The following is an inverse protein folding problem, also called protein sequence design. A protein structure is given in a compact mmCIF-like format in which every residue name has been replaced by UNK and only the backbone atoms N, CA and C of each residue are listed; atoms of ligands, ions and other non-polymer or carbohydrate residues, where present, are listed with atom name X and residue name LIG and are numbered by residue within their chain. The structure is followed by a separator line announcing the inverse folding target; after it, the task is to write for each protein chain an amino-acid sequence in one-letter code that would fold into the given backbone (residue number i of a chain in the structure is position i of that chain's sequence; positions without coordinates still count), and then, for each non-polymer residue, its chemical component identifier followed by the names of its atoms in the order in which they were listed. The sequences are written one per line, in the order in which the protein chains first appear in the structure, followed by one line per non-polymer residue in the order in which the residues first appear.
data_IF_340548292890
#
_entry.id   IF_340548292890
#
_cell.length_a   1.000
_cell.length_b   1.000
_cell.length_c   1.000
_cell.angle_alpha   90.00
_cell.angle_beta   90.00
_cell.angle_gamma   90.00
#
_symmetry.space_group_name_H-M   'P 1'
#
loop_
_entity.id
_entity.type
_entity.pdbx_description
1 polymer ?
#
# COMPACT_ATOMS: atom_id res chain seq x y z
N UNK A 1 -1.82 -16.44 11.83
CA UNK A 1 -1.32 -15.53 10.57
C UNK A 1 -2.05 -15.06 9.65
N UNK A 2 -2.74 -13.92 8.99
CA UNK A 2 -3.44 -14.05 7.47
C UNK A 2 -2.68 -13.50 6.70
N UNK A 3 -2.39 -14.19 5.56
CA UNK A 3 -1.51 -13.67 4.27
C UNK A 3 -2.67 -13.10 3.35
N UNK A 4 -3.89 -12.63 3.57
CA UNK A 4 -5.12 -12.56 2.00
C UNK A 4 -4.40 -11.58 2.05
N UNK A 5 -4.93 -11.05 0.49
CA UNK A 5 -4.24 -10.05 -0.51
C UNK A 5 -4.97 -8.52 0.47
N UNK A 6 -6.28 -8.53 0.59
CA UNK A 6 -6.51 -7.32 1.24
C UNK A 6 -6.05 -6.79 2.56
N UNK A 7 -5.13 -7.81 3.28
CA UNK A 7 -4.83 -7.81 4.84
C UNK A 7 -3.27 -7.09 4.34
N UNK A 8 -2.74 -7.85 3.73
CA UNK A 8 -1.12 -7.19 2.80
C UNK A 8 -1.23 -6.08 2.55
N UNK A 9 -2.75 -5.40 1.96
CA UNK A 9 -2.76 -4.39 1.12
C UNK A 9 -2.99 -3.26 2.29
N UNK A 10 -3.76 -3.37 3.25
CA UNK A 10 -3.93 -2.33 4.01
C UNK A 10 -3.04 -1.99 5.27
N UNK A 11 -2.02 -3.23 5.13
CA UNK A 11 -1.07 -3.25 6.30
C UNK A 11 -0.17 -2.21 5.33
N UNK A 12 0.58 -2.21 3.96
CA UNK A 12 1.20 -1.79 3.13
C UNK A 12 0.45 -0.16 2.90
N UNK A 13 -0.40 -0.01 3.18
CA UNK A 13 -1.20 1.75 2.52
C UNK A 13 -0.70 2.41 3.97
N UNK A 14 -0.84 1.07 5.23
CA UNK A 14 -0.18 2.46 6.61
C UNK A 14 1.19 2.19 6.48
N UNK A 15 1.60 1.56 6.22
CA UNK A 15 3.16 1.96 6.33
C UNK A 15 3.54 2.73 5.37
N UNK A 16 3.01 3.11 4.44
CA UNK A 16 3.26 4.18 3.46
C UNK A 16 2.86 5.48 3.65
N UNK A 17 1.90 5.14 4.76
CA UNK A 17 1.14 6.75 5.01
C UNK A 17 1.74 7.17 6.51
N UNK A 18 2.54 6.27 7.32
CA UNK A 18 3.45 6.47 8.17
C UNK A 18 4.64 7.57 8.02
N UNK A 19 4.68 8.22 9.28
CA UNK A 19 5.59 9.18 8.71
C UNK A 19 7.18 8.73 9.36
N UNK A 20 7.94 7.59 8.69
CA UNK A 20 9.31 6.73 9.36
C UNK A 20 9.64 6.91 7.93
N UNK A 21 9.83 7.11 6.77
CA UNK A 21 10.44 7.05 5.62
C UNK A 21 10.95 5.57 5.52
N UNK A 22 10.24 4.68 5.55
CA UNK A 22 10.37 3.58 5.51
C UNK A 22 11.21 2.92 3.79
N UNK A 23 11.60 2.60 4.31
CA UNK A 23 12.80 1.92 2.39
C UNK A 23 12.24 1.08 1.58
N UNK A 24 12.45 1.07 0.54
CA UNK A 24 11.63 -0.97 -0.18
C UNK A 24 12.57 -2.01 0.83
N UNK A 25 13.51 -2.17 1.30
CA UNK A 25 14.31 -3.15 1.44
C UNK A 25 13.30 -3.45 3.47
N UNK A 26 13.07 -2.30 3.66
CA UNK A 26 12.73 -2.45 5.31
C UNK A 26 11.15 -2.78 5.27
N UNK A 27 10.51 -2.07 4.16
CA UNK A 27 9.38 -2.47 3.78
C UNK A 27 8.69 -4.01 3.25
N UNK A 28 9.81 -4.75 2.45
CA UNK A 28 9.58 -5.82 2.37
C UNK A 28 9.87 -7.17 3.43
N UNK A 29 10.75 -6.49 4.08
CA UNK A 29 11.78 -7.23 5.52
C UNK A 29 10.42 -7.65 6.47
N UNK A 30 9.47 -6.03 6.78
CA UNK A 30 8.55 -5.81 7.23
C UNK A 30 7.48 -6.91 7.44
N UNK A 31 7.30 -7.04 5.77
CA UNK A 31 5.80 -7.49 5.40
C UNK A 31 6.44 -9.16 4.87
N UNK A 32 7.42 -9.12 4.83
CA UNK A 32 7.90 -11.23 4.14
C UNK A 32 7.51 -10.93 2.91
N UNK A 33 7.60 -10.04 1.77
CA UNK A 33 7.04 -10.10 0.70
C UNK A 33 8.79 -9.64 -0.22
N UNK A 34 8.52 -10.14 -1.28
CA UNK A 34 9.79 -9.57 -2.24
C UNK A 34 9.38 -8.33 -2.52
N UNK A 35 10.43 -7.67 -3.58
CA UNK A 35 10.51 -6.31 -3.99
C UNK A 35 9.50 -6.87 -5.53
N UNK A 36 9.37 -7.67 -5.81
CA UNK A 36 8.61 -7.86 -7.05
C UNK A 36 7.45 -7.14 -6.73
N UNK A 37 6.77 -7.88 -5.61
CA UNK A 37 5.08 -7.82 -4.90
C UNK A 37 5.06 -6.48 -4.31
N UNK A 38 6.33 -5.84 -3.97
CA UNK A 38 5.79 -4.47 -3.12
C UNK A 38 5.53 -3.71 -4.34
N UNK A 39 6.40 -3.72 -5.84
CA UNK A 39 6.33 -2.87 -6.81
C UNK A 39 5.16 -3.09 -7.60
N UNK A 40 4.28 -4.57 -7.17
CA UNK A 40 3.20 -4.83 -8.11
C UNK A 40 2.47 -3.72 -7.48
N UNK A 41 2.14 -3.86 -5.81
CA UNK A 41 1.16 -2.95 -5.06
C UNK A 41 1.23 -1.82 -5.31
N UNK A 42 2.05 -1.15 -5.81
CA UNK A 42 2.72 0.17 -5.26
C UNK A 42 1.45 0.12 -7.25
N UNK A 43 2.29 -0.71 -7.71
CA UNK A 43 1.47 0.36 -9.26
C UNK A 43 0.09 -0.31 -8.96
N UNK A 44 -0.55 -0.99 -8.53
CA UNK A 44 -1.78 -1.13 -8.24
C UNK A 44 -2.42 -0.07 -7.41
N UNK A 45 -1.93 0.28 -6.60
CA UNK A 45 -2.28 1.78 -5.77
C UNK A 45 -2.39 2.84 -6.47
N UNK A 46 -1.26 2.95 -7.14
CA UNK A 46 -1.21 4.59 -8.16
C UNK A 46 -2.22 4.33 -9.15
N UNK A 47 -2.52 3.29 -9.63
CA UNK A 47 -3.76 3.17 -10.77
C UNK A 47 -5.51 3.26 -9.98
N UNK A 48 -5.23 2.84 -9.00
CA UNK A 48 -6.69 3.34 -8.04
C UNK A 48 -6.39 4.63 -7.29
N UNK A 49 -5.45 5.41 -8.27
CA UNK A 49 -5.53 7.20 -7.83
C UNK A 49 -5.20 7.81 -6.31
N UNK A 50 -4.24 6.67 -5.80
CA UNK A 50 -3.89 6.92 -4.33
C UNK A 50 -2.25 7.70 -5.39
N UNK A 51 -2.13 8.73 -4.02
CA UNK A 51 -1.08 9.70 -4.93
C UNK A 51 0.33 9.06 -3.72
N UNK A 52 0.99 8.55 -4.10
CA UNK A 52 2.11 7.98 -4.15
C UNK A 52 3.19 8.66 -4.69
N UNK A 53 4.49 9.09 -3.63
CA UNK A 53 5.47 9.71 -3.68
C UNK A 53 6.66 9.11 -3.64
N UNK A 54 7.51 9.44 -4.66
CA UNK A 54 8.87 8.69 -4.25
C UNK A 54 9.79 9.92 -3.89
N UNK A 55 10.64 9.51 -2.43
CA UNK A 55 11.64 10.39 -2.12
C UNK A 55 12.92 9.67 -1.66
N UNK A 56 13.34 9.68 -3.25
CA UNK A 56 15.11 8.79 -3.14
C UNK A 56 14.85 7.50 -2.80
N UNK A 57 15.18 7.03 -1.70
CA UNK A 57 15.12 5.39 -1.51
C UNK A 57 13.65 5.10 -0.37
N UNK A 58 12.55 5.86 -0.46
CA UNK A 58 11.77 5.68 0.26
C UNK A 58 10.32 6.07 -0.66
N UNK A 59 9.11 5.34 -0.43
CA UNK A 59 7.94 5.51 -0.81
C UNK A 59 6.96 6.27 0.47
N UNK A 60 6.45 7.28 -0.20
CA UNK A 60 4.69 7.69 0.73
C UNK A 60 3.76 7.66 -0.19
N UNK A 61 2.62 7.97 1.27
CA UNK A 61 1.24 7.93 0.70
C UNK A 61 1.01 9.26 1.00
N UNK A 62 0.30 10.61 0.16
CA UNK A 62 -0.12 11.29 0.79
C UNK A 62 -1.41 10.84 1.17
N UNK A 63 -2.02 11.28 2.34
CA UNK A 63 -3.67 11.44 2.87
C UNK A 63 -4.47 12.55 2.96
N UNK A 64 -4.38 12.44 1.37
CA UNK A 64 -5.42 13.93 1.03
C UNK A 64 -7.07 13.63 1.42
N UNK A 65 -7.64 14.26 0.85
CA UNK A 65 -9.26 14.64 1.54
C UNK A 65 -9.81 13.17 0.55
N UNK A 66 -9.52 12.60 -0.33
CA UNK A 66 -9.72 11.15 -0.99
C UNK A 66 -9.33 10.35 -0.62
N UNK A 67 -8.89 9.96 0.40
CA UNK A 67 -7.48 8.86 0.82
C UNK A 67 -8.58 7.73 1.20
N UNK A 68 -9.94 8.43 2.00
CA UNK A 68 -10.63 7.46 2.74
C UNK A 68 -11.61 6.74 2.17
N UNK A 69 -11.78 7.85 0.84
CA UNK A 69 -12.87 6.99 -0.40
C UNK A 69 -12.41 5.94 -1.06
N UNK A 70 -10.60 6.17 -1.33
CA UNK A 70 -10.59 5.12 -1.92
C UNK A 70 -10.12 4.12 -1.34
N UNK A 71 -9.48 4.12 0.11
CA UNK A 71 -9.14 2.82 0.65
C UNK A 71 -10.73 1.92 1.07
N UNK A 72 -11.85 2.67 1.31
CA UNK A 72 -12.85 1.93 1.06
C UNK A 72 -13.33 1.45 -0.28
N UNK A 73 -12.83 2.15 -1.46
CA UNK A 73 -13.13 1.29 -2.31
C UNK A 73 -12.54 -0.23 -2.78
N UNK A 74 -11.14 -0.08 -2.20
CA UNK A 74 -10.60 -1.40 -2.09
C UNK A 74 -10.76 -2.40 -1.24
N UNK A 75 -11.47 -2.34 -0.46
CA UNK A 75 -12.52 -3.14 0.93
C UNK A 75 -13.42 -3.60 -0.07
N UNK A 76 -14.55 -2.34 -0.39
CA UNK A 76 -15.51 -3.10 -1.32
C UNK A 76 -15.18 -3.88 -2.12
N UNK A 77 -14.18 -3.71 -3.16
CA UNK A 77 -13.66 -4.70 -4.34
C UNK A 77 -13.41 -5.98 -3.61
N UNK A 78 -12.86 -6.04 -2.99
CA UNK A 78 -12.66 -7.61 -2.42
C UNK A 78 -13.69 -8.16 -1.74
N UNK A 79 -14.41 -7.53 -0.97
CA UNK A 79 -15.79 -8.26 -1.01
C UNK A 79 -16.31 -8.73 -2.01
N UNK A 80 -16.44 -8.37 -3.16
CA UNK A 80 -17.69 -8.46 -4.00
C UNK A 80 -16.88 -9.84 -4.30
N UNK A 81 -15.61 -9.68 -4.75
CA UNK A 81 -14.99 -10.69 -4.75
C UNK A 81 -15.27 -12.12 -4.40
N UNK A 82 -15.23 -11.90 -3.35
CA UNK A 82 -15.58 -13.58 -2.58
C UNK A 82 -17.04 -13.70 -2.60
#
# INVERSE_FOLDING_TARGET
MRHDKLGLQLELLLLLTENRHWTVEQICEKLHIQKRNLYYYLEFFRKADFNIVKHGSYYSISRDSKFISRLCEIVKFSEEEI
#
